data_IF_206173081941
#
_entry.id   IF_206173081941
#
_cell.length_a   1.000
_cell.length_b   1.000
_cell.length_c   1.000
_cell.angle_alpha   90.00
_cell.angle_beta   90.00
_cell.angle_gamma   90.00
#
_symmetry.space_group_name_H-M   'P 1'
#
loop_
_entity.id
_entity.type
_entity.pdbx_description
1 polymer ?
#
# COMPACT_ATOMS: atom_id res chain seq x y z
N UNK A 1 -3.85 -64.76 16.55
CA UNK A 1 -2.86 -65.18 17.01
C UNK A 1 -2.11 -63.74 16.42
N UNK A 2 -1.41 -62.72 17.55
CA UNK A 2 -0.78 -61.50 17.72
C UNK A 2 0.84 -61.63 17.03
N UNK A 3 1.45 -61.39 16.69
CA UNK A 3 3.25 -61.14 16.95
C UNK A 3 4.15 -60.80 16.00
N UNK A 4 4.42 -59.77 15.03
CA UNK A 4 6.27 -59.62 15.44
C UNK A 4 5.97 -58.41 14.05
N UNK A 5 6.19 -56.90 14.74
CA UNK A 5 7.45 -55.93 14.77
C UNK A 5 8.54 -56.17 14.09
N UNK A 6 9.23 -55.01 13.60
CA UNK A 6 10.00 -54.79 13.28
C UNK A 6 10.01 -52.90 12.51
N UNK A 7 9.95 -52.22 13.59
CA UNK A 7 11.00 -50.82 13.41
C UNK A 7 11.35 -50.36 12.52
N UNK A 8 10.60 -49.01 11.63
CA UNK A 8 11.11 -48.80 10.81
C UNK A 8 11.87 -47.62 11.27
N UNK A 9 13.24 -47.19 10.97
CA UNK A 9 13.87 -46.34 11.34
C UNK A 9 13.84 -44.93 11.88
N UNK A 10 14.35 -44.22 13.03
CA UNK A 10 13.90 -42.72 13.02
C UNK A 10 15.59 -42.19 12.20
N UNK A 11 14.71 -41.56 11.28
CA UNK A 11 15.85 -41.30 10.35
C UNK A 11 15.38 -39.13 10.70
N UNK A 12 15.98 -38.83 11.60
CA UNK A 12 16.23 -37.57 12.13
C UNK A 12 16.85 -36.71 10.63
N UNK A 13 16.34 -36.23 9.95
CA UNK A 13 16.85 -34.77 8.94
C UNK A 13 16.12 -34.18 9.07
N UNK A 14 16.15 -32.96 9.73
CA UNK A 14 16.14 -31.10 9.57
C UNK A 14 14.99 -30.53 9.22
N UNK A 15 14.34 -30.33 10.43
CA UNK A 15 13.28 -29.41 10.19
C UNK A 15 14.31 -27.84 10.18
N UNK A 16 14.18 -27.47 9.18
CA UNK A 16 14.86 -26.30 9.18
C UNK A 16 13.88 -25.04 8.77
N UNK A 17 13.48 -24.91 9.81
CA UNK A 17 12.23 -23.49 10.27
C UNK A 17 13.09 -22.16 9.46
N UNK A 18 12.55 -22.11 7.94
CA UNK A 18 13.27 -20.92 7.86
C UNK A 18 12.61 -19.54 8.81
N UNK A 19 13.71 -19.54 9.59
CA UNK A 19 13.34 -18.11 10.37
C UNK A 19 13.62 -16.80 9.77
N UNK A 20 12.69 -16.35 8.88
CA UNK A 20 12.31 -15.39 8.16
C UNK A 20 12.45 -14.15 9.04
N UNK A 21 13.55 -13.66 9.53
CA UNK A 21 14.07 -12.43 9.88
C UNK A 21 12.71 -10.95 9.70
N UNK A 22 12.33 -11.12 11.14
CA UNK A 22 11.10 -10.05 11.17
C UNK A 22 11.68 -8.62 10.16
N UNK A 23 11.00 -8.69 9.21
CA UNK A 23 11.20 -7.57 8.45
C UNK A 23 10.66 -6.44 9.19
N UNK A 24 12.17 -5.39 9.01
CA UNK A 24 11.45 -4.40 10.37
C UNK A 24 10.37 -3.57 9.84
N UNK A 25 9.19 -3.38 10.68
CA UNK A 25 7.62 -3.45 10.13
C UNK A 25 7.74 -1.38 9.82
N UNK A 26 9.01 -0.79 10.30
CA UNK A 26 8.87 0.26 9.70
C UNK A 26 9.99 1.27 9.39
N UNK A 27 10.81 0.24 8.47
CA UNK A 27 11.93 0.82 7.37
C UNK A 27 11.59 1.27 5.90
N UNK A 28 11.53 2.76 6.17
CA UNK A 28 11.41 3.15 4.69
C UNK A 28 13.00 3.28 4.09
N UNK A 29 13.28 2.98 2.84
CA UNK A 29 14.16 2.90 1.99
C UNK A 29 14.71 4.79 1.33
N UNK A 30 15.45 5.27 1.54
CA UNK A 30 15.98 6.75 1.22
C UNK A 30 16.84 6.36 -0.20
N UNK A 31 15.76 7.19 -1.13
CA UNK A 31 15.89 7.18 -2.57
C UNK A 31 17.30 6.75 -3.10
N UNK A 32 18.05 8.40 -2.42
CA UNK A 32 19.17 8.46 -3.36
C UNK A 32 20.55 7.72 -2.48
N UNK A 33 20.41 7.30 -1.25
CA UNK A 33 21.40 6.63 -0.42
C UNK A 33 21.08 5.43 -0.04
N UNK A 34 20.47 4.30 -0.31
CA UNK A 34 19.70 3.21 -0.06
C UNK A 34 19.62 3.04 0.92
N UNK A 35 20.00 4.58 1.82
CA UNK A 35 19.78 3.86 3.59
C UNK A 35 18.25 3.17 3.79
N UNK A 36 18.51 2.64 4.98
CA UNK A 36 17.04 2.12 5.50
C UNK A 36 16.95 3.68 6.87
N UNK A 37 16.03 4.20 6.89
CA UNK A 37 15.29 4.86 7.52
C UNK A 37 13.49 4.48 8.18
N UNK A 38 14.07 4.41 9.92
CA UNK A 38 13.65 3.71 10.55
C UNK A 38 12.33 5.08 11.07
N UNK A 39 11.22 5.11 10.30
CA UNK A 39 10.09 6.01 10.50
C UNK A 39 9.15 5.66 11.85
N UNK A 40 9.20 6.55 12.49
CA UNK A 40 8.27 6.43 13.77
C UNK A 40 6.49 5.94 13.17
N UNK A 41 6.08 5.17 13.80
CA UNK A 41 4.81 5.32 13.45
C UNK A 41 3.78 6.00 12.90
N UNK A 42 4.08 7.33 14.49
CA UNK A 42 3.55 8.15 14.66
C UNK A 42 3.21 9.50 13.66
N UNK A 43 4.85 9.28 12.90
CA UNK A 43 5.03 10.02 11.76
C UNK A 43 4.49 9.46 10.08
N UNK A 44 4.01 8.40 10.62
CA UNK A 44 3.05 7.41 8.79
C UNK A 44 2.13 8.22 8.97
N UNK A 45 1.88 9.13 8.01
CA UNK A 45 0.75 9.62 7.37
C UNK A 45 -0.49 8.95 6.52
N UNK A 46 -1.25 8.43 6.74
CA UNK A 46 -2.06 7.36 6.21
C UNK A 46 -3.06 7.98 5.06
N UNK A 47 -3.87 7.43 3.83
CA UNK A 47 -4.70 8.52 3.47
C UNK A 47 -6.17 7.94 4.29
N UNK A 48 -6.92 9.17 3.86
CA UNK A 48 -8.35 9.38 5.11
C UNK A 48 -9.40 8.08 4.15
N UNK A 49 -9.25 7.95 2.95
CA UNK A 49 -9.79 6.92 1.87
C UNK A 49 -9.15 6.00 1.54
N UNK A 50 -9.83 4.51 1.61
CA UNK A 50 -9.27 3.05 0.42
C UNK A 50 -9.65 3.20 -1.09
N UNK A 51 -8.96 2.22 -2.03
CA UNK A 51 -9.48 2.01 -2.55
C UNK A 51 -10.74 1.09 -2.76
N UNK A 52 -11.84 1.12 -3.10
CA UNK A 52 -13.13 0.99 -3.16
C UNK A 52 -13.98 1.85 -2.33
N UNK A 53 -13.43 2.33 -1.33
CA UNK A 53 -14.35 3.63 -0.60
C UNK A 53 -14.93 4.24 -1.22
N UNK A 54 -16.38 4.92 -0.95
CA UNK A 54 -17.14 6.15 -1.29
C UNK A 54 -16.64 7.34 -1.12
N UNK A 55 -16.25 8.10 -2.06
CA UNK A 55 -15.53 9.61 -1.70
C UNK A 55 -16.92 10.50 -1.40
N UNK A 56 -16.03 11.34 -0.53
CA UNK A 56 -17.72 12.64 0.05
C UNK A 56 -16.88 13.77 -0.99
N UNK A 57 -17.19 13.72 -2.53
CA UNK A 57 -16.83 14.65 -3.66
C UNK A 57 -17.61 15.98 -3.12
N UNK A 58 -18.40 15.88 -2.25
CA UNK A 58 -19.05 17.70 -2.64
C UNK A 58 -18.29 18.59 -1.10
N UNK A 59 -17.84 17.73 -0.47
CA UNK A 59 -16.88 18.11 0.92
C UNK A 59 -15.11 18.30 0.47
N UNK A 60 -15.30 17.89 -0.66
CA UNK A 60 -13.65 17.94 -0.87
C UNK A 60 -13.76 18.77 -2.45
N UNK A 61 -12.35 19.80 -2.59
CA UNK A 61 -11.64 20.14 -3.74
C UNK A 61 -11.81 19.30 -4.98
N UNK A 62 -12.21 19.31 -6.11
CA UNK A 62 -11.65 18.53 -7.73
C UNK A 62 -10.53 19.47 -8.15
N UNK A 63 -9.60 18.90 -8.21
CA UNK A 63 -8.53 19.03 -8.53
C UNK A 63 -8.94 19.66 -10.57
N UNK A 64 -8.28 20.81 -11.03
CA UNK A 64 -8.46 21.21 -11.78
C UNK A 64 -7.49 21.68 -13.09
N UNK A 65 -6.71 21.96 -12.18
CA UNK A 65 -5.30 22.25 -12.52
C UNK A 65 -4.26 21.14 -12.00
N UNK A 66 -4.64 19.60 -12.84
CA UNK A 66 -3.77 18.42 -12.81
C UNK A 66 -2.23 18.44 -13.58
N UNK A 67 -2.06 19.43 -14.39
CA UNK A 67 -1.01 19.35 -14.83
C UNK A 67 0.03 19.96 -13.85
N UNK A 68 0.13 21.20 -13.03
CA UNK A 68 0.73 21.74 -11.67
C UNK A 68 1.32 20.12 -10.97
N UNK A 69 0.29 19.01 -10.83
CA UNK A 69 0.76 18.18 -10.11
C UNK A 69 1.24 16.84 -10.91
N UNK A 70 1.61 17.14 -12.17
CA UNK A 70 1.99 15.78 -12.82
C UNK A 70 1.05 14.95 -13.19
N UNK A 71 0.21 15.14 -13.39
CA UNK A 71 -0.66 14.06 -12.89
C UNK A 71 -1.19 13.79 -14.62
N UNK A 72 -1.51 12.72 -15.02
CA UNK A 72 -2.38 11.79 -16.29
C UNK A 72 -3.26 12.69 -16.51
N UNK A 73 -3.49 13.32 -17.65
CA UNK A 73 -4.93 13.87 -18.37
C UNK A 73 -6.14 13.20 -18.11
N UNK A 74 -7.22 13.42 -18.15
CA UNK A 74 -8.21 12.62 -17.85
C UNK A 74 -8.88 11.95 -19.22
N UNK A 75 -9.11 10.92 -19.15
CA UNK A 75 -9.02 10.26 -20.14
C UNK A 75 -10.31 9.26 -19.95
N UNK A 76 -11.42 9.41 -19.02
CA UNK A 76 -12.49 8.91 -18.78
C UNK A 76 -13.79 9.31 -18.04
N UNK A 77 -14.31 8.86 -17.22
CA UNK A 77 -15.07 8.93 -16.56
C UNK A 77 -15.07 8.73 -15.16
N UNK A 78 -14.04 9.60 -14.65
CA UNK A 78 -13.45 9.81 -13.55
C UNK A 78 -12.39 11.12 -13.42
N UNK A 79 -12.28 11.62 -11.96
CA UNK A 79 -12.38 13.07 -11.06
C UNK A 79 -11.08 12.46 -10.54
N UNK A 80 -10.26 13.97 -10.39
CA UNK A 80 -9.04 13.88 -9.17
C UNK A 80 -9.71 15.10 -8.01
N UNK A 81 -9.41 14.37 -6.29
CA UNK A 81 -9.79 15.21 -5.34
C UNK A 81 -8.94 15.43 -4.39
N UNK A 82 -9.03 15.98 -3.60
CA UNK A 82 -7.97 16.35 -2.69
C UNK A 82 -8.27 15.93 -1.08
N UNK A 83 -7.69 14.97 -0.56
CA UNK A 83 -7.82 15.32 1.10
C UNK A 83 -6.53 15.01 1.61
N UNK A 84 -6.05 15.66 2.95
CA UNK A 84 -5.18 16.86 3.00
C UNK A 84 -3.87 16.52 2.36
N UNK A 85 -2.82 15.69 2.15
CA UNK A 85 -1.62 15.48 1.31
C UNK A 85 -2.11 14.28 0.26
N UNK A 86 -2.76 13.91 0.32
CA UNK A 86 -3.65 12.69 -1.04
C UNK A 86 -3.99 13.48 -1.91
N UNK A 87 -3.99 12.66 -3.30
CA UNK A 87 -4.64 12.93 -4.37
C UNK A 87 -5.11 11.54 -4.60
N UNK A 88 -7.10 11.73 -4.83
CA UNK A 88 -7.78 10.47 -4.98
C UNK A 88 -8.28 10.59 -6.64
N UNK A 89 -7.98 9.46 -7.21
CA UNK A 89 -8.68 9.28 -8.81
C UNK A 89 -10.03 8.88 -8.57
N UNK A 90 -10.85 9.39 -8.52
CA UNK A 90 -12.38 9.16 -8.33
C UNK A 90 -13.15 8.33 -9.52
N UNK A 91 -14.29 7.93 -9.15
CA UNK A 91 -15.13 7.81 -10.55
C UNK A 91 -16.53 8.52 -10.63
N UNK A 92 -16.58 9.16 -11.51
CA UNK A 92 -17.66 10.28 -11.43
C UNK A 92 -19.30 9.81 -11.54
N UNK A 93 -19.13 8.71 -11.79
CA UNK A 93 -20.85 7.96 -11.40
C UNK A 93 -20.93 7.63 -9.93
N UNK A 94 -20.15 6.97 -9.51
CA UNK A 94 -20.40 5.88 -7.97
C UNK A 94 -19.37 6.51 -7.08
N UNK A 95 -18.46 7.34 -7.11
CA UNK A 95 -17.82 8.20 -6.46
C UNK A 95 -16.89 7.14 -5.51
N UNK A 96 -16.63 6.35 -6.23
CA UNK A 96 -15.82 5.07 -5.75
C UNK A 96 -14.37 5.48 -6.24
N UNK A 97 -13.19 5.54 -4.72
CA UNK A 97 -12.02 5.47 -5.19
C UNK A 97 -11.22 4.39 -5.91
N UNK A 98 -10.77 4.63 -7.13
CA UNK A 98 -10.09 4.14 -8.05
C UNK A 98 -8.54 4.23 -8.01
N UNK A 99 -8.37 5.12 -7.47
CA UNK A 99 -6.61 5.28 -7.21
C UNK A 99 -5.79 6.23 -6.41
N UNK A 100 -5.09 5.70 -5.14
CA UNK A 100 -4.78 6.52 -4.44
C UNK A 100 -3.62 7.27 -4.53
N UNK A 101 -3.26 8.49 -5.30
CA UNK A 101 -1.60 9.36 -5.60
C UNK A 101 -1.13 9.97 -4.71
N UNK A 102 0.07 9.14 -4.22
CA UNK A 102 1.30 9.95 -3.21
C UNK A 102 2.40 9.84 -3.83
N UNK A 103 2.76 11.50 -3.38
CA UNK A 103 4.30 11.89 -3.76
C UNK A 103 4.28 12.87 -4.90
N UNK A 104 2.76 13.16 -5.55
CA UNK A 104 2.76 13.98 -7.00
C UNK A 104 3.16 15.12 -6.87
N UNK A 105 4.08 15.22 -7.89
CA UNK A 105 5.12 16.49 -8.04
C UNK A 105 4.51 17.74 -8.64
N UNK A 106 4.71 18.58 -7.77
CA UNK A 106 5.01 20.13 -7.68
C UNK A 106 5.75 20.38 -9.14
N UNK A 107 4.95 20.72 -10.44
CA UNK A 107 5.75 21.23 -11.58
C UNK A 107 5.53 22.71 -11.46
#
# INVERSE_FOLDING_TARGET
>A
MLCARLVIAFCAVCLTSLTALPASANCRIHRETGKCINVRPDQISRPDYAVGDIFPVYEHNMLLNIDRYGLKPVDGTWRYYRSGSDIYKVDALTFEVLEIIRNARLR
#
